data_IF_707603260627
#
_entry.id   IF_707603260627
#
_cell.length_a   1.000
_cell.length_b   1.000
_cell.length_c   1.000
_cell.angle_alpha   90.00
_cell.angle_beta   90.00
_cell.angle_gamma   90.00
#
_symmetry.space_group_name_H-M   'P 1'
#
loop_
_entity.id
_entity.type
_entity.pdbx_description
1 polymer ?
#
# COMPACT_ATOMS: atom_id res chain seq x y z
N UNK A 1 33.82 -3.71 23.01
CA UNK A 1 33.20 -4.18 24.54
C UNK A 1 31.74 -3.44 24.04
N UNK A 2 30.81 -4.55 24.62
CA UNK A 2 29.12 -4.01 24.87
C UNK A 2 28.93 -2.92 26.03
N UNK A 3 27.82 -1.83 26.25
CA UNK A 3 26.81 -2.11 27.53
C UNK A 3 25.64 -1.15 26.74
N UNK A 4 24.44 -1.26 26.37
CA UNK A 4 23.21 -1.31 27.08
C UNK A 4 23.11 -0.30 27.61
N UNK A 5 21.36 -0.23 27.90
CA UNK A 5 20.65 0.40 28.36
C UNK A 5 19.87 1.81 27.80
N UNK A 6 19.08 1.96 27.09
CA UNK A 6 17.35 1.45 27.48
C UNK A 6 16.11 2.51 27.11
N UNK A 7 15.30 2.50 26.47
CA UNK A 7 14.08 3.01 26.18
C UNK A 7 13.36 4.02 26.74
N UNK A 8 13.22 5.11 26.37
CA UNK A 8 12.29 5.77 26.85
C UNK A 8 11.35 6.71 25.81
N UNK A 9 10.06 6.31 25.83
CA UNK A 9 8.85 7.01 25.31
C UNK A 9 8.96 8.63 25.79
N UNK A 10 9.38 9.88 25.06
CA UNK A 10 8.92 10.73 25.35
C UNK A 10 8.24 11.56 24.48
N UNK A 11 6.83 10.89 24.76
CA UNK A 11 6.08 12.39 24.25
C UNK A 11 6.69 13.58 25.17
N UNK A 12 6.34 14.47 24.36
CA UNK A 12 6.13 16.27 24.89
C UNK A 12 6.53 17.21 23.99
N UNK A 13 5.06 18.23 23.63
CA UNK A 13 5.03 19.46 24.03
C UNK A 13 6.04 20.31 22.78
N UNK A 14 5.88 20.97 22.32
CA UNK A 14 5.09 22.55 21.93
C UNK A 14 6.11 23.61 22.00
N UNK A 15 5.14 24.16 22.11
CA UNK A 15 5.63 26.01 21.52
C UNK A 15 5.81 27.03 20.20
N UNK A 16 4.94 27.36 19.45
CA UNK A 16 4.52 28.56 19.78
C UNK A 16 5.17 30.07 19.45
N UNK A 17 4.76 30.75 18.40
CA UNK A 17 4.43 32.22 18.49
C UNK A 17 5.52 33.14 17.30
N UNK A 18 4.72 33.70 16.64
CA UNK A 18 5.28 35.29 16.06
C UNK A 18 5.14 35.28 14.43
N UNK A 19 4.89 36.33 13.80
CA UNK A 19 4.99 37.87 14.05
C UNK A 19 3.42 38.12 13.30
N UNK A 20 2.18 39.23 13.85
CA UNK A 20 2.69 40.45 13.67
C UNK A 20 1.98 40.86 12.55
N UNK A 21 0.66 41.72 12.07
CA UNK A 21 -0.44 42.74 12.12
C UNK A 21 0.57 43.70 11.02
N UNK A 22 -0.21 44.05 10.35
CA UNK A 22 0.12 45.43 9.20
C UNK A 22 -0.13 45.03 7.67
N UNK A 23 -0.99 45.34 6.72
CA UNK A 23 -1.60 46.66 6.23
C UNK A 23 -3.08 46.57 5.27
N UNK A 24 -3.84 47.28 6.05
CA UNK A 24 -4.02 48.83 6.28
C UNK A 24 -5.00 49.46 4.82
N UNK A 25 -5.97 49.49 4.34
CA UNK A 25 -6.26 50.64 3.55
C UNK A 25 -8.23 49.93 4.40
N UNK A 26 -8.92 50.75 4.56
CA UNK A 26 -9.24 52.34 4.43
C UNK A 26 -10.48 52.65 4.06
N UNK A 27 -11.73 52.95 4.46
CA UNK A 27 -13.27 53.86 3.87
C UNK A 27 -14.34 53.54 4.82
N UNK A 28 -14.33 54.67 5.20
CA UNK A 28 -15.38 54.98 5.98
C UNK A 28 -17.06 54.90 5.60
N UNK A 29 -17.90 54.48 6.41
CA UNK A 29 -19.29 54.85 5.82
C UNK A 29 -20.41 53.87 7.32
N UNK A 30 -21.29 54.78 7.81
CA UNK A 30 -22.04 54.57 8.94
C UNK A 30 -23.07 53.92 7.93
N UNK A 31 -23.62 52.40 8.60
CA UNK A 31 -24.78 51.84 8.47
C UNK A 31 -24.98 50.72 9.37
N UNK A 32 -26.36 50.77 9.93
CA UNK A 32 -27.46 49.56 11.06
C UNK A 32 -26.48 48.23 10.60
N UNK A 33 -26.57 47.70 11.68
CA UNK A 33 -25.90 45.93 11.73
C UNK A 33 -26.62 45.18 10.59
N UNK A 34 -26.20 44.91 9.43
CA UNK A 34 -26.90 43.80 8.52
C UNK A 34 -27.44 42.55 9.14
N UNK A 35 -28.31 41.78 8.89
CA UNK A 35 -28.00 40.20 10.02
C UNK A 35 -26.84 39.29 9.14
N UNK A 36 -26.42 38.84 9.58
CA UNK A 36 -25.04 38.05 9.85
C UNK A 36 -25.59 37.28 8.48
N UNK A 37 -24.96 37.15 7.21
CA UNK A 37 -24.87 35.94 6.36
C UNK A 37 -23.98 35.26 7.04
N UNK A 38 -24.32 33.92 7.14
CA UNK A 38 -23.36 32.59 7.61
C UNK A 38 -22.33 32.82 6.19
N UNK A 39 -21.01 33.50 6.53
CA UNK A 39 -20.71 32.66 5.04
C UNK A 39 -20.03 31.56 5.32
N UNK A 40 -20.54 30.92 4.47
CA UNK A 40 -20.27 29.63 4.05
C UNK A 40 -18.84 29.46 4.09
N UNK A 41 -18.15 28.43 5.20
CA UNK A 41 -16.48 28.33 5.48
C UNK A 41 -16.11 27.56 4.48
N UNK A 42 -15.63 28.01 3.24
CA UNK A 42 -15.05 26.63 2.20
C UNK A 42 -13.92 26.21 2.98
N UNK A 43 -13.99 24.85 3.52
CA UNK A 43 -12.58 24.27 3.96
C UNK A 43 -11.57 24.07 3.03
N UNK A 44 -11.09 24.54 2.39
CA UNK A 44 -9.80 24.00 1.13
C UNK A 44 -9.55 23.01 1.72
N UNK A 45 -9.46 21.53 1.38
CA UNK A 45 -9.04 20.34 1.66
C UNK A 45 -7.59 20.20 0.66
N UNK A 46 -6.60 20.46 0.97
CA UNK A 46 -5.56 20.15 -0.10
C UNK A 46 -5.57 18.76 0.37
N UNK A 47 -6.10 18.12 -0.52
CA UNK A 47 -6.11 16.38 -1.32
C UNK A 47 -4.48 16.26 -1.94
N UNK A 48 -3.30 16.49 -1.18
CA UNK A 48 -2.24 15.47 -2.27
C UNK A 48 -2.29 14.18 -2.37
N UNK A 49 -2.36 14.37 -3.89
CA UNK A 49 -2.46 12.97 -4.73
C UNK A 49 -1.01 12.78 -4.64
N UNK A 50 -0.65 11.53 -4.27
CA UNK A 50 0.32 10.54 -4.27
C UNK A 50 0.21 9.98 -5.39
N UNK A 51 1.19 10.18 -6.76
CA UNK A 51 1.31 9.63 -7.97
C UNK A 51 2.08 8.02 -7.47
N UNK A 52 1.29 7.12 -7.70
CA UNK A 52 2.17 5.86 -7.33
C UNK A 52 2.89 5.80 -8.32
N UNK A 53 4.07 5.61 -8.29
CA UNK A 53 5.20 5.53 -9.61
C UNK A 53 4.45 3.82 -10.34
N UNK A 54 4.70 3.79 -11.67
CA UNK A 54 3.64 2.70 -12.36
C UNK A 54 4.63 1.44 -12.04
N UNK A 55 5.60 1.38 -11.87
CA UNK A 55 6.71 0.24 -11.48
C UNK A 55 5.91 -0.32 -10.01
N UNK A 56 5.53 0.72 -9.02
CA UNK A 56 5.05 -0.09 -7.56
C UNK A 56 3.52 -0.69 -8.27
N UNK A 57 2.88 -0.30 -9.49
CA UNK A 57 1.47 -0.73 -9.82
C UNK A 57 1.68 -2.36 -10.65
N UNK A 58 3.03 -2.30 -11.34
CA UNK A 58 3.32 -3.74 -11.86
C UNK A 58 3.82 -4.38 -10.85
N UNK A 59 4.52 -3.96 -10.14
CA UNK A 59 4.91 -4.83 -8.55
C UNK A 59 3.91 -5.64 -8.09
N UNK A 60 2.40 -4.61 -8.44
CA UNK A 60 1.25 -5.15 -7.04
C UNK A 60 0.75 -6.37 -8.29
N UNK A 61 0.64 -6.31 -10.09
CA UNK A 61 0.52 -6.89 -10.39
C UNK A 61 1.12 -8.55 -10.58
N UNK A 62 2.44 -8.23 -10.48
CA UNK A 62 3.10 -9.27 -10.58
C UNK A 62 3.05 -10.35 -9.26
N UNK A 63 2.55 -9.22 -7.98
CA UNK A 63 2.32 -10.04 -6.76
C UNK A 63 0.73 -10.53 -6.84
N UNK A 64 -0.19 -10.38 -7.44
CA UNK A 64 -1.51 -10.79 -7.49
C UNK A 64 -1.36 -12.01 -8.52
N UNK A 65 -0.56 -12.15 -9.83
CA UNK A 65 -0.31 -13.23 -10.34
C UNK A 65 0.02 -14.51 -9.49
N UNK A 66 1.75 -13.93 -8.98
CA UNK A 66 1.73 -14.99 -7.88
C UNK A 66 0.95 -15.66 -6.81
N UNK A 67 -0.02 -14.63 -6.24
CA UNK A 67 -1.25 -15.34 -5.60
C UNK A 67 -2.48 -16.07 -6.23
N UNK A 68 -2.33 -15.76 -7.52
CA UNK A 68 -3.01 -16.15 -8.52
C UNK A 68 -2.33 -18.06 -8.77
N UNK A 69 -1.11 -18.35 -9.07
CA UNK A 69 -0.59 -19.26 -9.03
C UNK A 69 -0.73 -20.25 -7.88
N UNK A 70 -0.35 -19.16 -6.76
CA UNK A 70 -0.67 -20.24 -5.59
C UNK A 70 -2.03 -20.63 -5.53
N UNK A 71 -2.97 -20.04 -5.39
CA UNK A 71 -4.78 -20.27 -5.59
C UNK A 71 -4.85 -21.56 -6.54
N UNK A 72 -3.99 -21.61 -7.33
CA UNK A 72 -4.23 -22.70 -8.48
C UNK A 72 -3.40 -23.64 -7.97
N UNK A 73 -2.35 -23.34 -7.54
CA UNK A 73 -1.70 -25.00 -6.69
C UNK A 73 -2.23 -25.58 -5.67
N UNK A 74 -3.03 -24.64 -4.82
CA UNK A 74 -4.05 -25.26 -4.00
C UNK A 74 -5.04 -25.65 -4.43
N UNK A 75 -5.86 -25.51 -5.26
CA UNK A 75 -6.93 -26.23 -6.12
C UNK A 75 -5.97 -27.58 -6.22
N UNK A 76 -5.08 -27.67 -6.89
CA UNK A 76 -4.34 -29.05 -8.01
C UNK A 76 -4.42 -30.14 -6.39
N UNK A 77 -3.62 -29.43 -5.57
CA UNK A 77 -3.32 -30.30 -4.47
C UNK A 77 -4.54 -30.57 -3.52
N UNK A 78 -5.86 -30.04 -3.74
CA UNK A 78 -6.93 -30.67 -3.38
C UNK A 78 -8.07 -31.61 -3.93
N UNK A 79 -7.37 -31.32 -5.46
CA UNK A 79 -7.68 -32.52 -6.24
C UNK A 79 -7.12 -33.87 -6.27
N UNK A 80 -5.65 -33.54 -6.39
CA UNK A 80 -4.85 -34.81 -5.69
C UNK A 80 -4.90 -35.37 -4.53
N UNK A 81 -5.15 -34.49 -3.55
CA UNK A 81 -5.99 -35.46 -2.21
C UNK A 81 -7.24 -36.23 -2.40
N UNK A 82 -7.93 -35.69 -3.01
CA UNK A 82 -9.72 -36.22 -3.60
C UNK A 82 -9.08 -37.53 -4.39
N UNK A 83 -8.32 -37.41 -4.88
CA UNK A 83 -8.33 -38.28 -6.17
C UNK A 83 -7.75 -39.67 -5.27
N UNK A 84 -6.69 -39.75 -4.61
CA UNK A 84 -6.05 -40.32 -3.40
C UNK A 84 -6.85 -40.84 -2.51
N UNK A 85 -7.89 -39.97 -2.34
CA UNK A 85 -9.01 -40.85 -1.17
C UNK A 85 -10.23 -41.66 -1.85
N UNK A 86 -9.90 -41.89 -3.05
CA UNK A 86 -10.45 -42.21 -4.05
C UNK A 86 -9.61 -43.55 -4.61
N UNK A 87 -8.70 -43.96 -4.29
CA UNK A 87 -7.39 -44.35 -4.52
C UNK A 87 -6.91 -44.90 -6.01
N UNK A 88 -7.41 -43.26 -6.55
CA UNK A 88 -6.96 -43.16 -8.10
C UNK A 88 -5.41 -42.04 -7.78
N UNK A 89 -4.41 -43.35 -8.27
CA UNK A 89 -2.90 -43.17 -7.70
C UNK A 89 -2.60 -42.50 -9.26
N UNK A 90 -2.98 -42.88 -9.94
CA UNK A 90 -2.79 -42.00 -11.89
C UNK A 90 -2.91 -40.66 -12.01
N UNK A 91 -4.57 -40.46 -11.64
CA UNK A 91 -4.71 -39.10 -11.69
C UNK A 91 -4.15 -38.23 -10.74
N UNK A 92 -3.94 -38.57 -9.62
CA UNK A 92 -3.26 -38.07 -8.37
C UNK A 92 -1.67 -37.54 -8.85
N UNK A 93 -1.22 -38.65 -9.47
CA UNK A 93 -0.04 -38.88 -10.08
C UNK A 93 0.52 -37.50 -11.07
N UNK A 94 -1.13 -37.37 -11.66
CA UNK A 94 -1.37 -36.50 -12.96
C UNK A 94 -1.30 -34.96 -12.45
N UNK A 95 -1.51 -34.68 -11.76
CA UNK A 95 -2.63 -33.80 -11.00
C UNK A 95 -0.62 -32.96 -10.01
N UNK A 96 0.33 -33.85 -9.37
CA UNK A 96 1.12 -33.97 -8.78
C UNK A 96 2.29 -33.02 -10.34
N UNK A 97 2.30 -33.74 -11.34
CA UNK A 97 3.20 -33.15 -12.56
C UNK A 97 2.83 -32.10 -12.97
N UNK A 98 1.52 -31.43 -13.41
CA UNK A 98 0.38 -30.35 -13.28
C UNK A 98 1.38 -29.69 -12.46
N UNK A 99 1.31 -29.54 -10.89
CA UNK A 99 2.00 -29.07 -9.74
C UNK A 99 3.14 -28.71 -9.91
N UNK A 100 4.33 -29.61 -10.15
CA UNK A 100 5.34 -29.76 -10.48
C UNK A 100 5.63 -28.98 -11.48
N UNK A 101 5.01 -28.45 -13.13
CA UNK A 101 5.36 -27.38 -13.98
C UNK A 101 4.77 -26.05 -13.32
N UNK A 102 4.18 -25.79 -12.68
CA UNK A 102 3.81 -24.98 -11.81
C UNK A 102 4.39 -24.01 -11.40
N UNK A 103 5.30 -24.90 -10.40
CA UNK A 103 6.94 -24.50 -9.48
C UNK A 103 7.65 -23.43 -10.75
N UNK A 104 8.26 -23.96 -11.49
CA UNK A 104 8.53 -23.20 -12.47
C UNK A 104 7.97 -22.00 -13.15
N UNK A 105 6.63 -21.63 -13.14
CA UNK A 105 6.29 -20.30 -13.48
C UNK A 105 5.89 -19.75 -12.36
N UNK A 106 6.13 -20.36 -10.79
CA UNK A 106 5.94 -19.29 -9.50
C UNK A 106 7.25 -18.85 -9.51
N UNK A 107 8.62 -19.68 -10.01
CA UNK A 107 9.60 -19.02 -9.77
C UNK A 107 10.35 -18.15 -10.70
N UNK A 108 9.96 -17.96 -12.20
CA UNK A 108 9.94 -17.32 -13.26
C UNK A 108 8.90 -15.14 -12.40
N UNK A 109 7.84 -16.11 -12.42
CA UNK A 109 6.91 -14.88 -11.69
C UNK A 109 7.84 -14.29 -10.22
N UNK A 110 7.84 -14.91 -9.53
CA UNK A 110 8.57 -14.17 -8.43
C UNK A 110 10.18 -13.53 -8.31
N UNK A 111 11.09 -13.81 -9.52
CA UNK A 111 11.89 -13.38 -10.02
C UNK A 111 11.73 -11.82 -10.60
N UNK A 112 10.46 -12.23 -11.34
CA UNK A 112 9.96 -10.98 -11.64
C UNK A 112 9.91 -9.46 -10.82
N UNK A 113 8.73 -10.35 -9.76
CA UNK A 113 8.20 -9.10 -8.32
C UNK A 113 9.51 -8.83 -8.15
N UNK A 114 10.32 -9.51 -7.09
CA UNK A 114 11.48 -9.36 -7.09
C UNK A 114 12.09 -7.97 -7.27
N UNK A 115 11.92 -7.92 -8.79
CA UNK A 115 13.01 -7.26 -9.35
C UNK A 115 11.77 -5.80 -9.42
N UNK A 116 10.86 -5.75 -9.65
CA UNK A 116 9.76 -4.71 -10.05
C UNK A 116 9.21 -3.87 -8.30
N UNK A 117 9.63 -4.69 -7.36
CA UNK A 117 9.53 -4.36 -6.06
C UNK A 117 10.93 -3.43 -5.61
N UNK A 118 12.23 -4.18 -5.93
CA UNK A 118 13.60 -3.14 -5.91
C UNK A 118 13.45 -2.10 -6.68
N UNK A 119 12.76 -2.20 -8.01
CA UNK A 119 12.47 -0.98 -8.62
C UNK A 119 11.62 0.12 -7.57
N UNK A 120 10.51 -0.17 -7.49
CA UNK A 120 8.94 0.48 -6.65
C UNK A 120 10.34 1.39 -5.21
N UNK A 121 10.53 0.42 -4.27
CA UNK A 121 11.86 1.29 -3.53
C UNK A 121 12.48 2.30 -4.20
N UNK A 122 13.37 1.39 -4.98
CA UNK A 122 14.28 3.00 -5.59
C UNK A 122 13.67 4.37 -6.54
N UNK A 123 12.85 3.73 -6.43
CA UNK A 123 11.49 5.49 -7.25
C UNK A 123 10.90 6.04 -5.86
N UNK A 124 11.45 5.84 -4.55
CA UNK A 124 10.74 6.20 -3.41
C UNK A 124 9.17 6.07 -2.83
N UNK A 125 8.92 4.62 -3.49
CA UNK A 125 7.65 3.98 -2.92
C UNK A 125 8.41 3.59 -1.79
N UNK A 126 8.41 4.30 -0.41
CA UNK A 126 8.57 3.29 0.69
C UNK A 126 7.51 2.83 1.45
N UNK A 127 7.63 1.49 1.28
CA UNK A 127 6.63 0.71 1.60
C UNK A 127 5.20 0.58 1.76
N UNK A 128 4.27 -0.07 0.68
CA UNK A 128 3.06 -0.06 0.58
C UNK A 128 3.12 -1.83 1.81
#
# INVERSE_FOLDING_TARGET
MKKFIKTHKATLIGATAALLVGVGIGGAGGGTPAPAVAEAQTKTVTVTNEVTPPVCADALDSAERLMGLASEGFQLSSEAITLISRFDFDGANAKSAEMGAMVGQIGAERANFDGLDAECRASGGDGA
#
